data_IF_335512491444
#
_entry.id   IF_335512491444
#
_cell.length_a   1.000
_cell.length_b   1.000
_cell.length_c   1.000
_cell.angle_alpha   90.00
_cell.angle_beta   90.00
_cell.angle_gamma   90.00
#
_symmetry.space_group_name_H-M   'P 1'
#
loop_
_entity.id
_entity.type
_entity.pdbx_description
1 polymer ?
#
# COMPACT_ATOMS: atom_id res chain seq x y z
N UNK A 1 -11.02 -9.67 16.97
CA UNK A 1 -10.98 -10.52 17.95
C UNK A 1 -9.98 -10.30 18.77
N UNK A 2 -8.77 -9.90 18.11
CA UNK A 2 -7.76 -9.50 19.18
C UNK A 2 -7.88 -7.93 19.56
N UNK A 3 -8.86 -7.16 18.94
CA UNK A 3 -9.18 -5.76 19.43
C UNK A 3 -10.15 -6.00 20.90
N UNK A 4 -10.91 -6.64 20.88
CA UNK A 4 -11.42 -6.89 22.28
C UNK A 4 -10.88 -7.84 23.36
N UNK A 5 -10.18 -8.64 22.79
CA UNK A 5 -8.43 -8.94 23.82
C UNK A 5 -8.14 -7.62 24.70
N UNK A 6 -7.63 -6.92 23.38
CA UNK A 6 -7.14 -5.29 24.58
C UNK A 6 -7.91 -4.39 24.68
N UNK A 7 -9.36 -4.55 24.17
CA UNK A 7 -9.87 -3.59 25.56
C UNK A 7 -10.73 -4.50 26.55
N UNK A 8 -10.46 -5.70 26.74
CA UNK A 8 -10.33 -6.31 28.31
C UNK A 8 -9.03 -6.83 29.03
N UNK A 9 -8.18 -5.77 28.38
CA UNK A 9 -6.36 -6.32 28.96
C UNK A 9 -6.73 -6.03 30.57
N UNK A 10 -7.14 -4.88 30.88
CA UNK A 10 -7.30 -4.98 32.58
C UNK A 10 -8.16 -5.82 33.12
N UNK A 11 -9.31 -6.05 32.61
CA UNK A 11 -10.31 -7.11 33.15
C UNK A 11 -9.92 -8.61 33.18
N UNK A 12 -8.94 -8.85 32.26
CA UNK A 12 -8.14 -9.80 32.18
C UNK A 12 -7.09 -9.58 33.41
N UNK A 13 -6.27 -9.10 33.49
CA UNK A 13 -4.89 -8.23 34.35
C UNK A 13 -5.24 -8.91 35.99
N UNK A 14 -7.19 -8.15 35.97
CA UNK A 14 -7.48 -7.84 37.75
C UNK A 14 -8.10 -9.48 37.79
N UNK A 15 -8.16 -9.86 37.12
CA UNK A 15 -8.83 -11.15 37.14
C UNK A 15 -8.31 -12.37 37.96
N UNK A 16 -6.95 -12.14 36.83
CA UNK A 16 -5.51 -13.34 36.69
C UNK A 16 -4.80 -13.10 38.05
N UNK A 17 -5.00 -11.94 38.25
CA UNK A 17 -4.67 -11.20 39.70
C UNK A 17 -5.32 -12.01 40.93
N UNK A 18 -6.70 -12.21 40.79
CA UNK A 18 -7.50 -12.57 42.22
C UNK A 18 -7.90 -14.51 41.99
N UNK A 19 -7.24 -14.77 40.99
CA UNK A 19 -7.54 -15.98 40.54
C UNK A 19 -6.73 -16.73 41.21
N UNK A 20 -5.35 -16.33 41.66
CA UNK A 20 -3.84 -17.11 42.28
C UNK A 20 -3.71 -18.01 41.90
N UNK A 21 -4.08 -18.53 41.30
CA UNK A 21 -3.45 -19.59 40.17
C UNK A 21 -2.37 -19.39 39.16
N UNK A 22 -1.20 -20.75 39.23
CA UNK A 22 -0.15 -20.58 38.04
C UNK A 22 -0.03 -20.60 36.59
N UNK A 23 -0.91 -19.75 35.95
CA UNK A 23 -1.83 -19.58 34.71
C UNK A 23 -0.88 -19.12 33.73
N UNK A 24 -0.77 -19.14 32.65
CA UNK A 24 0.39 -18.67 31.79
C UNK A 24 -0.53 -17.03 31.69
N UNK A 25 0.61 -16.47 32.38
CA UNK A 25 0.16 -14.84 31.89
C UNK A 25 1.08 -14.03 30.51
N UNK A 26 0.11 -13.91 30.36
CA UNK A 26 0.11 -12.53 29.15
C UNK A 26 1.04 -10.98 29.38
N UNK A 27 2.56 -11.57 29.01
CA UNK A 27 3.19 -10.33 29.07
C UNK A 27 3.78 -9.17 28.64
N UNK A 28 4.12 -8.38 29.40
CA UNK A 28 3.90 -6.66 28.91
C UNK A 28 4.57 -6.59 27.71
N UNK A 29 5.07 -7.65 26.87
CA UNK A 29 6.05 -7.83 25.70
C UNK A 29 4.57 -7.92 24.53
N UNK A 30 4.03 -9.11 25.17
CA UNK A 30 3.39 -9.87 24.53
C UNK A 30 1.84 -8.94 24.20
N UNK A 31 1.43 -8.26 25.32
CA UNK A 31 0.57 -7.09 24.99
C UNK A 31 0.97 -6.14 24.23
N UNK A 32 2.09 -5.77 23.76
CA UNK A 32 2.63 -4.57 22.75
C UNK A 32 3.20 -5.24 21.65
N UNK A 33 3.19 -6.45 21.44
CA UNK A 33 2.92 -7.31 20.06
C UNK A 33 1.33 -7.16 19.79
N UNK A 34 0.59 -7.77 20.60
CA UNK A 34 -1.17 -7.44 20.15
C UNK A 34 -1.29 -6.46 19.59
N UNK A 35 -1.19 -4.95 20.50
CA UNK A 35 -1.54 -3.66 19.71
C UNK A 35 -1.14 -3.57 18.65
N UNK A 36 0.97 -3.93 18.55
CA UNK A 36 1.35 -3.46 17.15
C UNK A 36 0.55 -4.37 15.97
N UNK A 37 -0.26 -5.67 16.10
CA UNK A 37 -0.69 -6.93 14.87
C UNK A 37 -1.86 -6.57 14.99
N UNK A 38 -2.34 -5.40 16.06
CA UNK A 38 -3.93 -5.04 15.73
C UNK A 38 -3.80 -3.81 14.90
N UNK A 39 -2.97 -3.08 14.75
CA UNK A 39 -2.18 -2.08 13.60
C UNK A 39 -2.27 -2.20 12.72
N UNK A 40 -1.08 -3.31 12.46
CA UNK A 40 -0.97 -3.69 11.02
C UNK A 40 -2.01 -4.65 10.32
N UNK A 41 -2.94 -5.42 11.01
CA UNK A 41 -4.01 -6.07 10.46
C UNK A 41 -5.20 -5.74 9.77
N UNK A 42 -5.61 -4.26 10.68
CA UNK A 42 -6.79 -3.11 10.71
C UNK A 42 -6.66 -2.79 8.77
N UNK A 43 -5.54 -2.17 8.11
CA UNK A 43 -5.83 -2.01 6.28
C UNK A 43 -6.45 -3.24 5.56
N UNK A 44 -5.49 -4.71 6.05
CA UNK A 44 -6.34 -6.01 5.51
C UNK A 44 -7.08 -6.02 5.94
N UNK A 45 -7.77 -5.57 6.82
CA UNK A 45 -9.17 -6.39 7.23
C UNK A 45 -10.25 -5.68 6.62
N UNK A 46 -9.82 -4.10 6.50
CA UNK A 46 -10.67 -3.32 5.56
C UNK A 46 -11.00 -3.75 4.08
N UNK A 47 -9.61 -3.99 3.40
CA UNK A 47 -9.65 -4.14 2.38
C UNK A 47 -10.31 -5.88 1.73
N UNK A 48 -9.79 -6.39 2.99
CA UNK A 48 -10.45 -8.03 2.53
C UNK A 48 -11.98 -7.62 2.82
N UNK A 49 -13.11 -7.41 3.89
CA UNK A 49 -13.85 -7.10 4.03
C UNK A 49 -14.68 -6.72 2.81
N UNK A 50 -14.21 -5.36 2.39
CA UNK A 50 -14.44 -4.90 1.02
C UNK A 50 -14.87 -5.71 -0.39
N UNK A 51 -13.78 -6.47 -0.74
CA UNK A 51 -13.36 -7.37 -1.72
C UNK A 51 -14.55 -8.73 -1.85
N UNK A 52 -14.50 -9.28 -0.05
CA UNK A 52 -15.32 -10.42 0.01
C UNK A 52 -16.31 -10.01 -0.11
N UNK A 53 -16.77 -8.65 -0.43
CA UNK A 53 -18.69 -7.73 -0.70
C UNK A 53 -19.07 -8.45 -1.98
N UNK A 54 -19.64 -9.46 -2.12
CA UNK A 54 -20.44 -9.47 -3.13
C UNK A 54 -21.29 -8.50 -4.03
N UNK A 55 -21.98 -7.92 -3.21
CA UNK A 55 -22.53 -7.03 -4.20
C UNK A 55 -21.83 -5.45 -4.77
N UNK A 56 -20.92 -4.63 -3.78
CA UNK A 56 -20.50 -3.96 -4.11
C UNK A 56 -18.92 -3.64 -4.79
N UNK A 57 -17.86 -4.66 -4.93
CA UNK A 57 -16.76 -4.69 -5.31
C UNK A 57 -16.82 -5.06 -7.15
N UNK A 58 -16.35 -4.06 -7.65
CA UNK A 58 -16.42 -4.47 -8.96
C UNK A 58 -14.95 -4.75 -8.82
N UNK A 59 -14.04 -5.96 -9.89
CA UNK A 59 -12.61 -6.04 -10.73
C UNK A 59 -12.30 -4.27 -10.98
N UNK A 60 -13.02 -3.49 -10.84
CA UNK A 60 -11.95 -2.08 -11.13
C UNK A 60 -11.76 -1.53 -10.56
N UNK A 61 -12.53 -1.90 -8.85
CA UNK A 61 -12.45 -1.51 -7.90
C UNK A 61 -11.49 -1.95 -6.94
N UNK A 62 -10.55 -3.12 -7.51
CA UNK A 62 -9.51 -4.14 -6.73
C UNK A 62 -8.62 -3.44 -7.22
N UNK A 63 -8.09 -3.06 -8.18
CA UNK A 63 -7.06 -2.14 -8.78
C UNK A 63 -6.56 -1.13 -7.94
N UNK A 64 -7.30 -0.12 -7.52
CA UNK A 64 -7.01 1.09 -6.99
C UNK A 64 -6.84 0.33 -5.51
N UNK A 65 -7.55 -0.75 -4.73
CA UNK A 65 -7.80 -1.02 -3.56
C UNK A 65 -5.98 -1.56 -3.47
N UNK A 66 -5.64 -2.08 -4.55
CA UNK A 66 -4.63 -3.13 -4.32
C UNK A 66 -3.28 -2.05 -4.16
N UNK A 67 -3.53 -0.62 -5.14
CA UNK A 67 -2.48 0.44 -4.86
C UNK A 67 -2.35 0.93 -3.13
N UNK A 68 -3.29 1.33 -3.11
CA UNK A 68 -3.34 1.90 -1.20
C UNK A 68 -3.30 1.00 -0.80
N UNK A 69 -3.62 -0.41 -0.49
CA UNK A 69 -2.39 -0.89 0.37
C UNK A 69 -1.46 -1.25 -0.01
N UNK A 70 -0.76 -1.26 -0.82
CA UNK A 70 0.77 -0.87 -1.22
C UNK A 70 1.45 0.10 -0.79
N UNK A 71 0.51 1.30 -0.85
CA UNK A 71 1.12 2.75 -0.28
C UNK A 71 0.91 2.75 1.73
N UNK A 72 -0.44 1.92 2.38
CA UNK A 72 -0.14 1.55 3.21
C UNK A 72 0.73 0.62 3.84
N UNK A 73 1.29 -0.32 3.52
CA UNK A 73 2.15 -1.22 3.45
C UNK A 73 3.32 -0.50 3.70
N UNK A 74 4.29 0.39 2.69
CA UNK A 74 4.95 0.93 2.88
C UNK A 74 5.25 1.95 3.71
N UNK A 75 4.18 3.03 4.57
CA UNK A 75 4.16 3.12 5.48
C UNK A 75 3.86 2.72 6.72
N UNK A 76 3.48 1.59 6.81
CA UNK A 76 3.66 0.58 7.98
C UNK A 76 5.28 0.25 8.16
N UNK A 77 5.40 -0.28 6.97
CA UNK A 77 6.93 -0.78 7.08
C UNK A 77 8.36 0.39 7.45
N UNK A 78 7.98 1.41 7.55
CA UNK A 78 8.62 2.55 8.25
C UNK A 78 8.48 2.68 9.28
N UNK A 79 7.40 1.97 10.05
CA UNK A 79 6.81 2.60 11.30
C UNK A 79 8.39 1.52 12.33
N UNK A 80 8.57 1.55 13.85
CA UNK A 80 8.56 0.70 14.09
C UNK A 80 8.14 -0.27 14.76
N UNK A 81 7.89 -1.42 14.75
CA UNK A 81 7.42 -2.66 15.09
C UNK A 81 8.34 -3.26 15.95
N UNK A 82 7.79 -4.46 16.47
CA UNK A 82 8.69 -5.62 17.06
C UNK A 82 9.20 -6.49 15.71
N UNK A 83 10.06 -7.25 15.88
CA UNK A 83 10.80 -8.14 14.76
C UNK A 83 9.80 -9.17 14.29
N UNK A 84 8.78 -9.51 15.44
CA UNK A 84 7.82 -10.16 15.24
C UNK A 84 6.28 -10.24 13.93
N UNK A 85 6.81 -8.69 14.40
CA UNK A 85 4.92 -8.05 13.89
C UNK A 85 5.48 -7.51 12.22
N UNK A 86 7.06 -6.93 12.24
CA UNK A 86 7.53 -6.90 11.22
C UNK A 86 7.60 -8.30 10.21
N UNK A 87 7.83 -9.34 10.47
CA UNK A 87 7.23 -10.85 9.82
C UNK A 87 6.59 -11.17 9.05
N UNK A 88 5.43 -11.24 10.58
CA UNK A 88 3.69 -10.89 9.99
C UNK A 88 3.58 -10.18 8.81
N UNK A 89 3.80 -8.89 8.93
CA UNK A 89 3.43 -7.55 7.92
C UNK A 89 4.10 -7.72 6.62
N UNK A 90 5.43 -8.31 6.31
CA UNK A 90 5.96 -9.21 5.09
C UNK A 90 5.23 -10.21 4.23
N UNK A 91 4.67 -11.29 5.76
CA UNK A 91 3.99 -11.99 5.21
C UNK A 91 2.44 -11.92 4.23
N UNK A 92 1.83 -11.12 5.20
CA UNK A 92 0.73 -10.38 4.80
C UNK A 92 0.76 -9.95 3.54
N UNK A 93 1.56 -8.94 3.33
CA UNK A 93 1.98 -8.61 2.00
C UNK A 93 2.00 -9.60 1.17
N UNK A 94 2.95 -10.44 0.87
CA UNK A 94 3.19 -11.57 0.22
C UNK A 94 2.27 -12.63 -0.35
N UNK A 95 1.29 -12.99 0.77
CA UNK A 95 -0.28 -13.34 0.71
C UNK A 95 -0.63 -12.27 -0.37
N UNK A 96 -1.05 -11.08 0.28
CA UNK A 96 -1.84 -10.18 -0.84
C UNK A 96 -1.41 -10.12 -2.19
N UNK A 97 -0.30 -9.88 -2.73
CA UNK A 97 0.57 -9.36 -3.65
C UNK A 97 0.22 -10.92 -4.53
N UNK A 98 0.51 -12.24 -3.72
CA UNK A 98 0.34 -13.57 -4.32
C UNK A 98 -1.33 -14.37 -5.18
N UNK A 99 -2.29 -13.20 -4.37
CA UNK A 99 -3.42 -13.78 -4.41
C UNK A 99 -4.41 -12.20 -5.62
N UNK A 100 -3.78 -11.40 -5.41
CA UNK A 100 -4.53 -9.74 -6.12
C UNK A 100 -3.42 -9.20 -6.77
N UNK A 101 -2.50 -9.24 -7.01
CA UNK A 101 -1.07 -9.18 -7.68
C UNK A 101 -1.36 -8.86 -9.21
N UNK A 102 -2.27 -10.27 -9.48
CA UNK A 102 -1.92 -10.33 -11.11
C UNK A 102 -3.35 -10.33 -11.70
N UNK A 103 -4.16 -8.85 -11.31
CA UNK A 103 -5.54 -8.53 -12.09
C UNK A 103 -5.09 -8.46 -13.52
N UNK A 104 -6.29 -9.04 -14.19
CA UNK A 104 -6.27 -8.30 -15.74
C UNK A 104 -5.68 -7.51 -16.27
N UNK A 105 -4.31 -7.41 -17.42
CA UNK A 105 -4.02 -6.21 -17.78
C UNK A 105 -5.40 -4.99 -17.95
N UNK A 106 -6.22 -5.21 -18.84
CA UNK A 106 -7.06 -4.79 -18.80
C UNK A 106 -7.65 -3.36 -18.41
N UNK A 107 -7.89 -3.91 -16.90
CA UNK A 107 -8.25 -3.20 -15.61
C UNK A 107 -7.26 -1.90 -15.39
N UNK A 108 -5.46 -2.74 -15.48
CA UNK A 108 -4.59 -2.16 -15.04
C UNK A 108 -4.21 -0.56 -16.31
N UNK A 109 -4.50 -0.74 -17.02
CA UNK A 109 -4.49 0.79 -18.30
C UNK A 109 -5.74 1.81 -17.92
N UNK A 110 -6.53 1.43 -17.33
CA UNK A 110 -7.28 2.10 -16.72
C UNK A 110 -7.52 3.13 -15.50
N UNK A 111 -6.42 2.32 -14.93
CA UNK A 111 -6.34 3.03 -13.57
C UNK A 111 -4.92 4.12 -14.03
N UNK A 112 -3.73 3.24 -14.38
CA UNK A 112 -2.72 3.80 -15.07
C UNK A 112 -2.57 4.21 -15.89
N UNK A 113 -3.20 5.34 -16.83
CA UNK A 113 -2.93 5.81 -17.54
C UNK A 113 -1.83 7.07 -17.59
N UNK A 114 -0.77 7.09 -17.45
CA UNK A 114 0.33 7.31 -16.67
C UNK A 114 0.36 8.20 -15.46
N UNK A 115 1.43 8.08 -14.07
CA UNK A 115 1.76 9.57 -13.70
C UNK A 115 1.60 10.72 -14.17
N UNK A 116 0.69 11.61 -13.51
CA UNK A 116 0.43 13.02 -14.31
C UNK A 116 1.76 14.14 -14.36
N UNK A 117 2.74 13.15 -13.30
CA UNK A 117 4.53 13.80 -13.43
C UNK A 117 5.06 13.02 -14.82
N UNK A 118 4.67 11.83 -15.07
CA UNK A 118 5.38 11.10 -15.95
C UNK A 118 4.51 11.76 -17.57
N UNK A 119 3.64 12.02 -17.41
CA UNK A 119 2.55 12.78 -18.61
C UNK A 119 4.00 14.67 -18.95
N UNK A 120 3.58 15.17 -17.77
CA UNK A 120 4.47 16.27 -18.15
C UNK A 120 5.38 16.08 -18.46
N UNK A 121 6.53 15.22 -17.98
CA UNK A 121 7.82 14.66 -18.26
C UNK A 121 8.05 14.28 -19.73
N UNK A 122 7.42 13.46 -20.41
CA UNK A 122 6.87 13.23 -21.78
C UNK A 122 6.68 14.39 -22.13
N UNK A 123 5.74 15.07 -22.07
CA UNK A 123 5.13 16.32 -22.87
C UNK A 123 6.31 17.18 -22.68
N UNK A 124 6.79 17.50 -21.80
CA UNK A 124 8.21 18.75 -21.54
C UNK A 124 9.48 18.44 -23.01
N UNK A 125 9.59 16.43 -22.93
CA UNK A 125 10.78 16.37 -23.76
C UNK A 125 10.31 16.25 -25.69
N UNK A 126 9.08 16.41 -25.67
CA UNK A 126 8.45 16.44 -26.88
C UNK A 126 8.37 17.29 -27.47
N UNK A 127 8.24 18.77 -26.71
CA UNK A 127 7.99 20.11 -26.44
C UNK A 127 9.76 20.70 -26.75
N UNK A 128 10.52 20.03 -26.18
CA UNK A 128 12.12 20.17 -25.66
C UNK A 128 12.43 19.87 -27.29
N UNK A 129 12.12 19.03 -27.84
CA UNK A 129 12.60 17.80 -29.40
C UNK A 129 12.29 19.01 -30.09
N UNK A 130 10.88 18.88 -30.48
CA UNK A 130 10.77 19.74 -31.48
C UNK A 130 10.72 20.97 -31.76
N UNK A 131 11.08 22.02 -30.61
CA UNK A 131 12.10 23.37 -30.65
C UNK A 131 13.24 23.45 -31.07
N UNK A 132 14.11 21.87 -30.65
CA UNK A 132 15.04 21.82 -31.28
C UNK A 132 15.94 21.40 -32.57
N UNK A 133 14.79 20.89 -33.17
CA UNK A 133 14.43 20.38 -34.22
C UNK A 133 13.88 21.69 -35.57
N UNK A 134 13.04 22.41 -34.89
CA UNK A 134 12.59 23.75 -35.64
C UNK A 134 13.84 24.62 -35.64
N UNK A 135 14.69 25.07 -34.54
CA UNK A 135 15.61 25.45 -35.11
C UNK A 135 17.15 24.87 -35.76
N UNK A 136 17.06 23.56 -35.83
CA UNK A 136 17.95 23.40 -36.47
C UNK A 136 17.06 23.59 -38.27
N UNK A 137 16.30 23.86 -38.54
CA UNK A 137 15.64 23.75 -39.42
C UNK A 137 15.81 25.23 -40.05
N UNK A 138 15.87 25.97 -38.92
CA UNK A 138 15.77 28.04 -39.13
C UNK A 138 17.34 28.20 -39.76
N UNK A 139 18.22 27.52 -38.98
CA UNK A 139 19.26 27.56 -39.49
C UNK A 139 20.04 27.04 -40.52
N UNK A 140 19.35 26.25 -41.54
CA UNK A 140 19.77 25.63 -42.72
C UNK A 140 18.88 26.81 -43.69
N UNK A 141 17.50 27.11 -43.36
CA UNK A 141 17.26 28.07 -44.68
C UNK A 141 17.78 29.17 -44.30
N UNK A 142 18.21 29.79 -43.31
CA UNK A 142 19.38 31.14 -43.24
C UNK A 142 20.77 30.85 -44.05
N UNK A 143 21.22 29.49 -44.39
CA UNK A 143 22.34 29.47 -45.19
C UNK A 143 22.05 29.22 -46.65
N UNK A 144 20.99 28.83 -47.04
CA UNK A 144 20.44 28.48 -48.66
C UNK A 144 20.32 30.21 -49.16
N UNK A 145 19.91 30.93 -48.16
CA UNK A 145 19.66 32.35 -48.54
C UNK A 145 20.93 33.46 -48.69
N UNK A 146 21.86 32.50 -48.92
CA UNK A 146 23.29 33.22 -49.10
C UNK A 146 24.14 33.03 -49.86
N UNK A 147 23.77 32.39 -50.99
CA UNK A 147 23.97 31.90 -52.18
C UNK A 147 23.40 32.49 -53.29
#
# INVERSE_FOLDING_TARGET
MIEKLLELEDAVKSTLAIIDRDLPKITSEEWTILKELCQILKPYESITKTISGEKYCTAALVIPMCQGLKNVHQKLSAQHFSDAVKHSLTRLFNGFENRLGNVDPRFKSMVFGNSADDVKKNITNLLSQRIAEGNRTAEYELKESYI
#
